data_IF_055282417651
#
_entry.id   IF_055282417651
#
_cell.length_a   1.000
_cell.length_b   1.000
_cell.length_c   1.000
_cell.angle_alpha   90.00
_cell.angle_beta   90.00
_cell.angle_gamma   90.00
#
_symmetry.space_group_name_H-M   'P 1'
#
loop_
_entity.id
_entity.type
_entity.pdbx_description
1 polymer ?
#
# COMPACT_ATOMS: atom_id res chain seq x y z
N UNK A 1 6.24 -1.20 19.70
CA UNK A 1 5.15 -0.85 19.00
C UNK A 1 4.39 -1.70 18.09
N UNK A 2 2.95 -1.58 18.16
CA UNK A 2 1.76 -2.46 17.43
C UNK A 2 1.86 -1.78 15.70
N UNK A 3 2.03 -2.33 14.95
CA UNK A 3 1.75 -1.39 13.65
C UNK A 3 0.18 -2.53 13.17
N UNK A 4 -0.67 -1.73 12.36
CA UNK A 4 -1.31 -2.51 11.50
C UNK A 4 -1.31 -2.47 10.06
N UNK A 5 -1.29 -3.69 9.63
CA UNK A 5 -1.54 -3.93 7.76
C UNK A 5 -2.45 -4.19 6.91
N UNK A 6 -3.24 -3.81 6.55
CA UNK A 6 -4.59 -3.50 6.10
C UNK A 6 -4.14 -4.31 4.31
N UNK A 7 -4.80 -5.00 4.43
CA UNK A 7 -5.22 -5.56 3.08
C UNK A 7 -6.34 -5.19 2.27
N UNK A 8 -6.05 -4.01 1.70
CA UNK A 8 -7.76 -3.48 1.10
C UNK A 8 -8.20 -4.83 0.43
N UNK A 9 -8.20 -5.58 -0.05
CA UNK A 9 -8.85 -6.94 -0.22
C UNK A 9 -9.55 -7.88 0.59
N UNK A 10 -10.45 -8.76 0.45
CA UNK A 10 -11.24 -9.71 1.51
C UNK A 10 -10.34 -11.06 1.18
N UNK A 11 -9.46 -11.29 0.91
CA UNK A 11 -8.91 -12.54 -0.01
C UNK A 11 -7.92 -12.68 1.19
N UNK A 12 -8.35 -13.80 2.50
CA UNK A 12 -7.46 -14.32 4.09
C UNK A 12 -6.35 -14.71 3.01
N UNK A 13 -5.81 -15.51 2.37
CA UNK A 13 -4.49 -16.20 2.13
C UNK A 13 -3.55 -15.31 1.67
N UNK A 14 -4.07 -14.20 1.02
CA UNK A 14 -3.26 -12.81 0.84
C UNK A 14 -2.54 -11.90 1.50
N UNK A 15 -3.73 -11.88 2.64
CA UNK A 15 -3.56 -11.15 4.20
C UNK A 15 -2.76 -12.10 5.15
N UNK A 16 -2.86 -13.67 4.96
CA UNK A 16 -1.77 -14.23 5.92
C UNK A 16 -0.72 -13.92 5.06
N UNK A 17 0.16 -13.80 3.70
CA UNK A 17 1.43 -13.91 3.17
C UNK A 17 1.80 -12.50 3.60
N UNK A 18 0.73 -11.20 2.93
CA UNK A 18 0.91 -9.95 3.35
C UNK A 18 1.82 -9.68 5.06
N UNK A 19 1.11 -10.67 6.13
CA UNK A 19 1.49 -10.73 7.26
C UNK A 19 2.57 -11.27 7.72
N UNK A 20 2.80 -12.59 7.17
CA UNK A 20 3.85 -12.92 7.03
C UNK A 20 5.09 -11.87 6.50
N UNK A 21 4.73 -11.61 5.12
CA UNK A 21 5.89 -10.68 5.03
C UNK A 21 6.90 -9.00 6.04
N UNK A 22 5.40 -8.75 6.28
CA UNK A 22 5.34 -7.57 7.26
C UNK A 22 5.92 -8.06 8.34
N UNK A 23 6.06 -9.32 9.47
CA UNK A 23 6.86 -9.69 10.51
C UNK A 23 8.07 -10.26 10.00
N UNK A 24 8.54 -10.54 8.87
CA UNK A 24 9.78 -10.37 8.35
C UNK A 24 10.20 -9.61 8.77
N UNK A 25 10.03 -8.64 7.92
CA UNK A 25 10.65 -7.26 7.91
C UNK A 25 10.40 -6.85 9.25
N UNK A 26 9.64 -6.88 10.20
CA UNK A 26 9.37 -5.57 11.23
C UNK A 26 10.98 -5.77 12.42
N UNK A 27 11.48 -4.95 12.93
CA UNK A 27 12.27 -4.90 14.21
C UNK A 27 12.20 -5.45 15.18
N UNK A 28 13.01 -5.64 16.07
CA UNK A 28 12.77 -6.39 17.26
C UNK A 28 11.79 -5.16 18.04
N UNK A 29 10.86 -6.21 18.70
CA UNK A 29 9.52 -5.34 19.34
C UNK A 29 8.64 -4.31 18.80
N UNK A 30 8.69 -5.29 17.21
CA UNK A 30 7.43 -4.13 16.55
C UNK A 30 6.58 -5.45 16.40
N UNK A 31 5.50 -5.18 16.52
CA UNK A 31 4.12 -6.45 16.64
C UNK A 31 3.39 -6.11 15.29
N UNK A 32 2.84 -7.04 14.53
CA UNK A 32 2.40 -6.52 13.38
C UNK A 32 0.82 -7.48 13.37
N UNK A 33 -0.34 -6.72 13.44
CA UNK A 33 -1.64 -7.25 13.26
C UNK A 33 -1.92 -6.88 11.69
N UNK A 34 -2.22 -8.19 11.22
CA UNK A 34 -2.55 -8.28 9.39
C UNK A 34 -3.97 -8.62 9.25
N UNK A 35 -4.63 -7.77 8.73
CA UNK A 35 -6.07 -7.76 8.76
C UNK A 35 -6.87 -7.67 7.22
N UNK A 36 -7.53 -7.90 6.79
CA UNK A 36 -8.55 -7.78 6.03
C UNK A 36 -10.20 -7.04 6.02
N UNK A 37 -10.28 -6.20 5.44
CA UNK A 37 -11.88 -5.98 5.35
C UNK A 37 -13.34 -6.88 5.94
N UNK A 38 -14.25 -6.82 6.14
CA UNK A 38 -15.27 -7.65 6.34
C UNK A 38 -15.68 -7.66 4.70
N UNK A 39 -16.11 -6.73 4.21
CA UNK A 39 -16.28 -6.12 2.81
C UNK A 39 -15.56 -5.67 2.12
N UNK A 40 -15.85 -5.99 0.42
CA UNK A 40 -14.74 -5.63 -0.35
C UNK A 40 -14.52 -6.57 -1.61
N UNK A 41 -13.75 -6.15 -2.38
CA UNK A 41 -13.50 -7.14 -3.92
C UNK A 41 -12.39 -8.34 -3.01
N UNK A 42 -12.60 -9.43 -3.86
CA UNK A 42 -11.78 -9.90 -3.72
C UNK A 42 -9.77 -10.07 -3.96
N UNK A 43 -9.87 -9.02 -5.03
CA UNK A 43 -8.94 -8.51 -5.86
C UNK A 43 -9.34 -7.11 -5.85
N UNK A 44 -7.97 -6.34 -6.41
CA UNK A 44 -8.27 -4.55 -6.83
C UNK A 44 -7.47 -4.91 -8.53
N UNK A 45 -7.88 -4.73 -9.05
CA UNK A 45 -7.53 -4.62 -10.70
C UNK A 45 -7.84 -3.46 -11.79
N UNK A 46 -8.90 -2.54 -10.68
CA UNK A 46 -9.73 -1.65 -11.67
C UNK A 46 -10.07 -0.65 -10.66
N UNK A 47 -10.13 0.65 -11.24
CA UNK A 47 -10.80 1.90 -10.18
C UNK A 47 -11.94 1.68 -9.67
N UNK A 48 -12.86 0.67 -9.84
CA UNK A 48 -14.03 0.49 -9.02
C UNK A 48 -13.73 -0.47 -8.24
N UNK A 49 -13.03 -1.20 -8.27
CA UNK A 49 -12.68 -2.03 -6.92
C UNK A 49 -11.58 -1.02 -6.05
N UNK A 50 -10.76 -0.18 -6.47
CA UNK A 50 -10.24 0.86 -5.95
C UNK A 50 -10.50 1.82 -5.23
N UNK A 51 -11.86 1.86 -5.66
CA UNK A 51 -13.30 2.75 -5.02
C UNK A 51 -13.51 1.96 -3.60
N UNK A 52 -14.18 0.75 -4.01
CA UNK A 52 -14.54 0.15 -2.80
C UNK A 52 -13.14 -0.22 -1.89
N UNK A 53 -12.60 -0.86 -1.92
CA UNK A 53 -11.85 -0.86 -1.37
C UNK A 53 -11.09 0.07 -0.49
N UNK A 54 -10.60 1.33 -1.45
CA UNK A 54 -10.47 2.31 -0.11
C UNK A 54 -11.64 2.98 0.63
N UNK A 55 -12.71 2.49 0.78
CA UNK A 55 -13.90 3.09 1.42
C UNK A 55 -13.90 1.78 2.64
N UNK A 56 -13.52 0.22 2.13
CA UNK A 56 -13.58 -0.39 3.49
C UNK A 56 -11.75 -0.48 4.11
N UNK A 57 -11.17 0.37 3.69
CA UNK A 57 -9.30 0.64 4.29
C UNK A 57 -10.25 1.72 5.28
N UNK A 58 -11.33 2.26 4.83
CA UNK A 58 -11.55 3.83 5.73
C UNK A 58 -12.30 2.92 7.25
N UNK A 59 -13.15 2.02 6.50
CA UNK A 59 -14.16 1.12 7.87
C UNK A 59 -13.00 0.64 8.80
N UNK A 60 -12.02 -0.02 8.48
CA UNK A 60 -11.08 -0.58 9.06
C UNK A 60 -10.82 0.01 10.10
N UNK A 61 -10.27 1.21 9.69
CA UNK A 61 -9.08 2.21 10.28
C UNK A 61 -10.33 2.60 11.18
N UNK A 62 -11.35 3.57 11.17
CA UNK A 62 -12.83 4.37 11.86
C UNK A 62 -12.46 2.69 13.21
N UNK A 63 -12.96 1.79 12.96
CA UNK A 63 -13.06 0.60 13.88
C UNK A 63 -11.89 0.54 14.78
N UNK A 64 -10.65 0.13 14.37
CA UNK A 64 -9.36 -0.62 15.15
C UNK A 64 -8.09 0.45 14.96
N UNK A 65 -8.02 1.43 13.94
CA UNK A 65 -6.75 2.53 13.93
C UNK A 65 -6.32 2.77 14.95
N UNK A 66 -7.16 3.04 16.11
CA UNK A 66 -6.69 3.88 17.12
C UNK A 66 -5.45 2.83 18.41
N UNK A 67 -5.96 1.53 18.06
CA UNK A 67 -5.47 0.38 18.74
C UNK A 67 -3.87 0.26 18.51
N UNK A 68 -3.49 1.49 17.70
CA UNK A 68 -1.81 0.83 16.90
C UNK A 68 -1.25 2.72 17.37
N UNK A 69 0.06 1.46 16.99
CA UNK A 69 1.14 3.22 16.81
C UNK A 69 1.36 3.46 15.62
N UNK A 70 0.64 2.81 14.51
CA UNK A 70 1.00 3.16 12.68
C UNK A 70 0.28 2.20 12.01
N UNK A 71 -0.26 2.68 10.60
CA UNK A 71 -1.15 1.56 9.82
C UNK A 71 0.15 1.90 8.66
N UNK A 72 -0.32 0.71 7.89
CA UNK A 72 0.21 0.38 6.24
C UNK A 72 -0.80 0.03 5.59
N UNK A 73 -1.52 0.32 4.49
CA UNK A 73 -2.30 0.13 3.62
C UNK A 73 -1.40 -0.64 2.60
N UNK A 74 -1.81 -2.38 2.79
CA UNK A 74 -0.62 -2.79 1.66
C UNK A 74 -1.34 -3.58 0.47
N UNK A 75 -1.58 -2.22 -0.37
CA UNK A 75 -2.02 -2.41 -2.15
C UNK A 75 -1.28 -1.91 -2.91
N UNK A 76 -0.52 -1.84 -3.55
CA UNK A 76 -0.04 -1.14 -4.86
C UNK A 76 -0.06 0.30 -5.57
N UNK A 77 -1.67 0.64 -5.11
CA UNK A 77 -3.16 1.87 -5.83
C UNK A 77 -3.17 2.49 -4.32
N UNK A 78 -2.45 2.21 -3.14
CA UNK A 78 -2.41 3.14 -2.26
C UNK A 78 -4.13 4.00 -1.82
N UNK A 79 -4.93 2.63 -1.71
CA UNK A 79 -6.63 3.23 -1.73
C UNK A 79 -7.23 4.05 -0.78
N UNK A 80 -7.73 4.66 -1.07
CA UNK A 80 -8.03 5.99 0.65
C UNK A 80 -6.43 6.45 1.67
N UNK A 81 -5.48 5.85 1.03
CA UNK A 81 -4.73 6.55 1.68
C UNK A 81 -4.31 8.07 2.49
N UNK A 82 -4.74 9.34 1.69
CA UNK A 82 -5.07 10.80 2.00
C UNK A 82 -6.12 10.74 2.85
N UNK A 83 -7.32 9.77 2.28
CA UNK A 83 -8.62 10.25 3.30
C UNK A 83 -8.26 9.74 4.66
N UNK A 84 -7.02 8.51 4.59
CA UNK A 84 -6.98 7.70 5.97
C UNK A 84 -5.82 8.55 7.01
N UNK A 85 -4.86 9.22 6.07
CA UNK A 85 -4.41 10.18 7.01
C UNK A 85 -5.12 11.69 7.52
N UNK A 86 -6.34 11.86 7.19
CA UNK A 86 -7.62 12.80 7.73
C UNK A 86 -8.00 12.59 8.90
N UNK A 87 -8.65 10.68 9.13
CA UNK A 87 -9.03 10.00 9.85
C UNK A 87 -8.50 9.18 10.71
N UNK A 88 -7.00 8.83 10.57
CA UNK A 88 -6.00 8.46 11.92
C UNK A 88 -5.48 9.35 12.80
N UNK A 89 -5.21 8.74 13.86
CA UNK A 89 -4.34 9.44 14.92
C UNK A 89 -2.97 9.35 14.78
N UNK A 90 -2.61 7.61 14.20
CA UNK A 90 -1.45 7.80 14.14
C UNK A 90 -1.22 7.84 12.63
N UNK A 91 0.44 7.28 12.48
CA UNK A 91 0.55 7.81 11.20
C UNK A 91 0.16 6.88 9.76
N UNK A 92 -0.12 6.85 8.53
CA UNK A 92 -0.44 6.23 7.82
C UNK A 92 0.51 6.15 6.31
N UNK A 93 0.99 4.93 6.19
CA UNK A 93 1.39 4.69 4.59
C UNK A 93 0.95 3.78 3.89
N UNK A 94 1.19 3.96 2.52
CA UNK A 94 0.93 3.51 1.98
C UNK A 94 2.25 2.75 0.69
N UNK A 95 1.96 0.99 0.63
CA UNK A 95 2.87 0.17 0.32
C UNK A 95 3.50 0.47 -0.92
N UNK A 96 2.80 1.90 -2.07
CA UNK A 96 3.69 2.22 -3.05
C UNK A 96 4.37 3.30 -3.09
N UNK A 97 3.74 4.30 -2.13
CA UNK A 97 4.22 5.53 -1.35
C UNK A 97 6.11 5.31 -0.70
N UNK A 98 5.81 4.14 -0.39
CA UNK A 98 6.88 3.58 0.58
C UNK A 98 8.26 2.85 -0.31
N UNK A 99 7.45 2.20 -0.74
CA UNK A 99 8.58 1.27 -2.06
C UNK A 99 9.42 2.95 -3.03
N UNK A 100 8.68 3.49 -3.05
CA UNK A 100 8.90 4.12 -4.28
C UNK A 100 9.94 5.54 -3.84
N UNK A 101 9.52 6.06 -2.40
CA UNK A 101 10.36 6.93 -1.48
C UNK A 101 11.86 6.45 -1.62
N UNK A 102 11.54 4.70 -0.76
CA UNK A 102 13.14 4.25 -0.59
C UNK A 102 14.01 3.81 -1.79
N UNK A 103 12.96 3.62 -3.12
CA UNK A 103 13.95 3.59 -4.39
C UNK A 103 14.58 4.97 -4.75
N UNK A 104 14.30 5.69 -4.60
CA UNK A 104 14.69 7.07 -5.04
C UNK A 104 16.19 7.39 -3.66
N UNK A 105 16.11 6.60 -3.02
CA UNK A 105 17.34 6.21 -2.03
C UNK A 105 18.36 5.98 -2.50
N UNK A 106 18.12 5.04 -3.20
CA UNK A 106 18.90 4.11 -3.81
C UNK A 106 19.49 4.27 -4.89
N UNK A 107 18.43 4.68 -5.71
CA UNK A 107 18.68 4.74 -7.22
C UNK A 107 18.44 6.02 -7.88
N UNK A 108 18.79 6.91 -8.84
CA UNK A 108 18.52 7.73 -9.55
C UNK A 108 16.99 7.23 -10.42
N UNK A 109 16.74 6.55 -10.93
CA UNK A 109 15.95 6.08 -11.34
C UNK A 109 15.46 4.29 -11.26
N UNK A 110 13.43 4.48 -10.96
CA UNK A 110 13.39 3.07 -10.38
C UNK A 110 12.32 2.62 -11.46
N UNK A 111 12.53 1.46 -11.82
CA UNK A 111 10.21 1.29 -12.70
C UNK A 111 9.67 0.45 -11.38
N UNK A 112 8.47 0.72 -11.79
CA UNK A 112 7.61 -0.80 -11.09
C UNK A 112 7.64 -1.33 -11.86
N UNK A 113 7.21 -3.05 -11.53
CA UNK A 113 6.39 -4.14 -12.24
C UNK A 113 5.73 -4.57 -11.43
N UNK A 114 4.67 -4.68 -11.88
CA UNK A 114 3.18 -5.00 -11.60
C UNK A 114 2.49 -5.96 -12.25
N UNK A 115 1.23 -6.49 -11.23
CA UNK A 115 0.19 -7.35 -12.56
C UNK A 115 0.00 -6.79 -13.62
N UNK A 116 -0.84 -7.60 -14.44
CA UNK A 116 -1.44 -6.99 -15.55
C UNK A 116 -1.67 -5.60 -16.26
N UNK A 117 -1.64 -5.47 -17.36
CA UNK A 117 -1.60 -4.44 -18.48
C UNK A 117 -2.62 -3.24 -17.72
N UNK A 118 -3.59 -3.49 -17.43
CA UNK A 118 -4.83 -2.56 -16.98
C UNK A 118 -4.49 -2.12 -16.20
N UNK A 119 -4.08 -2.15 -14.77
CA UNK A 119 -3.63 -1.59 -13.95
C UNK A 119 -2.43 -0.79 -14.39
N UNK A 120 -1.42 -0.65 -15.06
CA UNK A 120 -0.66 0.35 -14.95
C UNK A 120 -1.02 1.51 -15.40
N UNK A 121 -1.57 2.04 -16.23
CA UNK A 121 -2.27 3.80 -16.19
C UNK A 121 -2.65 4.10 -14.69
N UNK A 122 -3.45 3.51 -13.53
CA UNK A 122 -2.98 3.41 -12.37
C UNK A 122 -2.51 3.66 -11.21
N UNK A 123 -1.10 3.02 -11.62
CA UNK A 123 -0.09 3.53 -11.12
C UNK A 123 0.77 3.97 -11.79
N UNK A 124 0.64 5.06 -12.65
CA UNK A 124 1.31 5.52 -13.65
C UNK A 124 0.77 6.87 -12.61
N UNK A 125 -1.18 7.17 -12.30
CA UNK A 125 -1.42 7.95 -12.08
C UNK A 125 -0.79 8.06 -10.30
N UNK A 126 -1.00 7.50 -9.65
CA UNK A 126 -0.17 7.06 -8.43
C UNK A 126 1.34 7.31 -8.33
N UNK A 127 2.01 7.08 -9.36
CA UNK A 127 3.69 7.95 -9.79
C UNK A 127 3.16 9.37 -9.39
N UNK A 128 2.49 10.05 -10.28
CA UNK A 128 2.54 11.64 -10.17
C UNK A 128 1.70 11.84 -9.31
N UNK A 129 1.27 11.31 -8.81
CA UNK A 129 0.19 11.80 -7.29
C UNK A 129 1.72 12.13 -5.90
N UNK A 130 2.28 11.36 -5.88
CA UNK A 130 3.74 11.51 -5.01
C UNK A 130 5.19 12.13 -5.52
N UNK A 131 4.71 12.69 -6.97
CA UNK A 131 5.69 13.79 -7.55
C UNK A 131 6.66 13.30 -7.97
N UNK A 132 6.94 11.89 -7.82
CA UNK A 132 8.07 10.84 -8.66
C UNK A 132 7.91 10.77 -10.31
N UNK A 133 7.20 11.40 -11.42
CA UNK A 133 7.50 11.22 -12.54
C UNK A 133 8.40 11.37 -13.11
N UNK A 134 9.58 12.12 -12.78
CA UNK A 134 10.59 12.07 -13.36
C UNK A 134 12.09 11.48 -12.93
N UNK A 135 11.09 10.46 -11.41
CA UNK A 135 12.24 9.23 -10.75
C UNK A 135 12.06 7.86 -11.55
N UNK A 136 10.51 7.94 -11.90
CA UNK A 136 9.71 6.47 -12.60
C UNK A 136 10.51 6.55 -13.93
N UNK A 137 11.19 5.40 -14.33
CA UNK A 137 11.45 4.84 -15.76
C UNK A 137 10.17 5.00 -15.85
N UNK A 138 9.82 3.93 -16.02
CA UNK A 138 8.38 2.87 -16.51
C UNK A 138 7.65 2.15 -15.24
N UNK A 139 6.20 2.29 -15.74
CA UNK A 139 5.27 1.17 -15.20
C UNK A 139 4.94 0.02 -16.03
N UNK A 140 5.22 -0.99 -15.42
CA UNK A 140 5.40 -2.28 -16.38
C UNK A 140 4.03 -3.49 -15.87
N UNK A 141 3.77 -3.49 -17.08
CA UNK A 141 2.38 -4.70 -16.48
C UNK A 141 3.69 -6.47 -16.75
N UNK A 142 3.07 -7.37 -16.07
CA UNK A 142 3.17 -8.83 -16.13
C UNK A 142 1.85 -9.39 -16.64
N UNK A 143 1.48 -10.47 -17.26
CA UNK A 143 0.18 -11.32 -18.00
C UNK A 143 0.04 -12.16 -16.66
N UNK A 144 0.57 -11.72 -15.43
CA UNK A 144 -0.20 -12.36 -14.01
C UNK A 144 -1.83 -11.49 -13.46
N UNK A 145 -2.34 -12.25 -13.26
CA UNK A 145 -3.69 -11.44 -12.24
C UNK A 145 -3.36 -11.84 -11.04
N UNK A 146 -3.80 -10.80 -10.17
CA UNK A 146 -3.43 -10.60 -8.58
C UNK A 146 -3.24 -11.75 -8.20
N UNK A 147 -4.30 -12.89 -7.96
CA UNK A 147 -4.62 -14.13 -7.62
C UNK A 147 -3.96 -15.30 -7.90
N UNK A 148 -2.84 -14.66 -9.40
CA UNK A 148 -2.58 -16.11 -9.79
C UNK A 148 -0.97 -15.91 -9.35
N UNK A 149 -0.54 -15.14 -8.69
CA UNK A 149 0.81 -15.07 -7.81
C UNK A 149 1.09 -16.13 -7.05
N UNK A 150 -0.19 -16.09 -5.86
CA UNK A 150 -0.17 -17.58 -4.73
C UNK A 150 -0.28 -18.89 -5.43
N UNK A 151 -1.38 -18.92 -7.13
CA UNK A 151 -1.13 -20.28 -7.25
C UNK A 151 0.44 -21.29 -7.99
N UNK A 152 0.94 -20.06 -8.92
CA UNK A 152 1.84 -20.62 -9.57
C UNK A 152 3.20 -19.30 -9.18
N UNK A 153 4.17 -19.00 -7.75
CA UNK A 153 4.92 -18.67 -7.41
C UNK A 153 5.86 -18.52 -8.22
N UNK A 154 6.39 -19.58 -8.57
CA UNK A 154 7.75 -20.05 -9.40
C UNK A 154 7.46 -19.41 -11.16
N UNK A 155 6.11 -19.42 -11.61
CA UNK A 155 5.88 -18.79 -12.88
C UNK A 155 6.03 -17.26 -12.59
N UNK A 156 4.95 -17.05 -11.46
CA UNK A 156 5.21 -15.70 -11.16
C UNK A 156 6.35 -14.65 -10.87
N UNK A 157 7.33 -15.46 -10.51
CA UNK A 157 8.74 -15.25 -9.66
C UNK A 157 9.25 -15.09 -11.85
N UNK A 158 9.46 -15.56 -12.09
CA UNK A 158 10.16 -15.90 -13.67
C UNK A 158 9.59 -14.73 -14.51
N UNK A 159 7.90 -14.30 -14.26
CA UNK A 159 7.59 -13.46 -15.18
C UNK A 159 7.94 -12.00 -14.90
N UNK A 160 7.88 -12.25 -13.33
CA UNK A 160 8.10 -10.27 -13.01
C UNK A 160 9.53 -10.39 -12.83
N UNK A 161 10.54 -11.44 -13.00
CA UNK A 161 11.95 -11.41 -12.99
C UNK A 161 12.14 -10.67 -14.60
N UNK A 162 11.35 -11.41 -15.65
CA UNK A 162 11.77 -11.20 -17.19
C UNK A 162 11.63 -9.62 -17.61
N UNK A 163 10.12 -9.29 -17.05
CA UNK A 163 9.84 -8.10 -16.98
C UNK A 163 11.04 -6.70 -16.23
N UNK A 164 11.19 -7.30 -15.04
CA UNK A 164 12.14 -6.22 -14.18
C UNK A 164 13.48 -6.20 -15.32
N UNK A 165 14.10 -7.11 -16.06
CA UNK A 165 15.34 -6.83 -16.83
C UNK A 165 14.81 -6.56 -17.93
N UNK A 166 13.96 -6.34 -18.77
CA UNK A 166 13.35 -5.32 -19.72
C UNK A 166 13.49 -4.13 -19.32
N UNK A 167 12.71 -4.15 -18.22
CA UNK A 167 12.38 -2.50 -17.10
C UNK A 167 14.15 -1.57 -17.26
N UNK A 168 15.07 -3.08 -16.65
CA UNK A 168 16.46 -2.29 -16.63
C UNK A 168 17.08 -2.28 -18.39
N UNK A 169 16.81 -2.72 -19.06
CA UNK A 169 17.27 -2.95 -20.22
C UNK A 169 16.83 -1.81 -21.05
N UNK A 170 15.48 -1.64 -21.54
CA UNK A 170 14.94 -0.57 -22.10
C UNK A 170 14.47 0.54 -21.39
N UNK A 171 13.97 0.74 -20.38
CA UNK A 171 13.73 2.42 -20.12
C UNK A 171 15.04 2.49 -18.70
N UNK A 172 16.23 1.78 -18.51
CA UNK A 172 17.19 1.66 -18.11
C UNK A 172 16.78 2.67 -16.61
N UNK A 173 16.19 1.64 -15.93
CA UNK A 173 15.73 1.25 -14.27
C UNK A 173 17.22 0.82 -13.66
N UNK A 174 17.42 1.54 -12.48
CA UNK A 174 18.29 1.35 -11.46
C UNK A 174 17.76 0.62 -10.22
N UNK A 175 16.87 0.41 -9.97
CA UNK A 175 15.85 -0.49 -8.95
C UNK A 175 14.15 -0.61 -9.59
N UNK A 176 14.20 -1.80 -9.06
CA UNK A 176 13.01 -2.46 -9.06
C UNK A 176 12.10 -1.91 -7.87
N UNK A 177 10.89 -1.70 -8.15
CA UNK A 177 9.55 -1.89 -6.99
C UNK A 177 8.63 -2.98 -7.56
N UNK A 178 8.16 -3.72 -6.50
CA UNK A 178 7.82 -4.97 -7.11
C UNK A 178 5.83 -4.42 -6.38
N UNK A 179 4.95 -4.10 -7.61
CA UNK A 179 4.41 -3.39 -7.70
C UNK A 179 2.65 -4.38 -7.31
N UNK A 180 3.22 -5.11 -6.88
CA UNK A 180 1.58 -5.60 -5.69
C UNK A 180 2.22 -6.17 -4.74
N UNK A 181 1.24 -6.08 -3.42
CA UNK A 181 1.77 -6.87 -2.29
C UNK A 181 1.97 -8.12 -1.84
N UNK A 182 1.26 -8.83 -2.82
CA UNK A 182 1.49 -10.53 -3.19
C UNK A 182 2.70 -10.91 -3.44
N UNK A 183 3.58 -10.04 -4.31
CA UNK A 183 4.61 -10.43 -5.20
C UNK A 183 6.58 -10.20 -3.75
N UNK A 184 5.61 -9.50 -2.86
CA UNK A 184 6.57 -9.83 -1.78
C UNK A 184 7.76 -10.98 -1.61
N UNK A 185 6.95 -12.25 -1.78
CA UNK A 185 7.11 -13.66 -1.15
C UNK A 185 7.90 -14.08 -2.59
N UNK A 186 8.11 -13.54 -3.92
CA UNK A 186 9.08 -13.57 -5.22
C UNK A 186 10.36 -12.49 -4.70
N UNK A 187 10.38 -11.53 -3.77
CA UNK A 187 11.19 -10.63 -3.62
C UNK A 187 12.85 -11.53 -4.07
N UNK A 188 12.93 -12.26 -2.91
CA UNK A 188 14.57 -12.97 -3.10
C UNK A 188 14.41 -13.48 -4.28
N UNK A 189 13.95 -14.19 -4.79
CA UNK A 189 14.17 -14.81 -6.45
C UNK A 189 14.32 -13.98 -7.22
N UNK A 190 13.43 -12.60 -7.54
CA UNK A 190 13.74 -11.91 -7.90
C UNK A 190 15.11 -10.99 -7.89
N UNK A 191 15.31 -10.31 -6.87
CA UNK A 191 16.73 -10.13 -6.31
C UNK A 191 17.85 -10.49 -6.80
N UNK A 192 17.72 -11.86 -6.25
CA UNK A 192 19.30 -12.31 -7.41
C UNK A 192 19.18 -13.13 -8.32
N UNK A 193 18.41 -12.81 -9.18
CA UNK A 193 18.22 -12.62 -10.38
C UNK A 193 18.43 -11.69 -11.19
N UNK A 194 18.36 -10.33 -10.71
CA UNK A 194 19.08 -8.85 -11.20
C UNK A 194 20.59 -8.82 -10.70
N UNK A 195 21.61 -9.20 -10.54
CA UNK A 195 23.23 -8.78 -10.65
C UNK A 195 23.25 -7.74 -9.85
N UNK A 196 22.37 -7.81 -8.92
CA UNK A 196 22.49 -6.27 -7.46
C UNK A 196 21.56 -5.02 -8.05
N UNK A 197 20.88 -5.68 -9.03
CA UNK A 197 19.97 -3.86 -8.97
C UNK A 197 19.16 -4.11 -7.89
N UNK A 198 18.64 -3.42 -6.79
CA UNK A 198 17.72 -3.13 -5.57
C UNK A 198 16.51 -3.59 -6.07
N UNK A 199 15.56 -4.48 -5.80
CA UNK A 199 14.73 -4.51 -5.59
C UNK A 199 13.33 -4.79 -4.35
N UNK A 200 12.74 -3.95 -4.33
CA UNK A 200 12.13 -2.94 -2.86
C UNK A 200 10.44 -3.68 -2.87
N UNK A 201 10.26 -4.55 -2.19
CA UNK A 201 9.07 -4.96 -1.43
C UNK A 201 8.41 -3.98 -0.68
N UNK A 202 7.41 -3.31 -1.07
CA UNK A 202 6.21 -2.39 -0.62
C UNK A 202 5.79 -2.38 0.69
N UNK A 203 5.62 -3.68 1.23
CA UNK A 203 5.19 -4.01 2.48
C UNK A 203 6.13 -3.77 3.52
N UNK A 204 7.42 -4.82 3.34
CA UNK A 204 8.81 -4.51 4.11
C UNK A 204 9.33 -3.16 3.66
N UNK A 205 8.87 -2.08 2.81
CA UNK A 205 8.98 -0.59 2.78
C UNK A 205 8.49 -0.06 3.51
N UNK A 206 7.03 -0.19 3.97
CA UNK A 206 6.00 0.58 4.37
C UNK A 206 6.53 0.49 6.09
N UNK A 207 6.50 -0.97 6.61
CA UNK A 207 6.95 -1.50 7.66
C UNK A 207 8.22 -0.79 8.41
N UNK A 208 9.38 -0.96 7.66
CA UNK A 208 10.27 0.08 7.97
C UNK A 208 10.24 1.97 8.02
N UNK A 209 9.37 2.14 7.35
CA UNK A 209 9.17 3.29 7.26
C UNK A 209 8.36 3.82 8.75
N UNK A 210 7.03 3.28 8.52
CA UNK A 210 6.63 3.26 10.17
C UNK A 210 7.34 3.25 11.61
N UNK A 211 8.16 2.35 11.34
CA UNK A 211 9.17 2.07 12.56
C UNK A 211 10.12 3.09 12.53
N UNK A 212 10.64 3.89 11.34
CA UNK A 212 10.86 5.47 11.42
C UNK A 212 9.93 6.28 12.09
N UNK A 213 9.23 6.31 11.40
CA UNK A 213 8.20 7.62 11.72
C UNK A 213 7.65 7.79 13.30
N UNK A 214 7.35 6.49 13.66
CA UNK A 214 7.00 6.03 14.91
C UNK A 214 8.43 6.43 16.21
N UNK A 215 9.53 5.76 15.91
CA UNK A 215 10.38 5.75 16.76
C UNK A 215 10.98 7.29 16.58
N UNK A 216 10.74 8.16 15.56
CA UNK A 216 11.15 9.55 15.53
C UNK A 216 9.72 10.67 16.21
N UNK A 217 8.86 9.69 16.77
CA UNK A 217 7.62 10.57 16.66
C UNK A 217 7.00 11.93 15.68
N UNK A 218 6.75 11.71 14.80
CA UNK A 218 6.52 11.78 13.50
C UNK A 218 4.91 11.11 13.28
N UNK A 219 4.23 12.10 13.33
CA UNK A 219 2.69 11.80 12.82
C UNK A 219 2.29 12.69 11.68
N UNK A 220 1.02 12.46 11.12
CA UNK A 220 0.75 13.40 10.00
C UNK A 220 0.13 14.44 10.61
N UNK A 221 0.39 15.30 9.80
CA UNK A 221 0.26 17.35 9.81
C UNK A 221 -1.11 17.21 10.02
N UNK A 222 -1.38 17.82 10.84
CA UNK A 222 -3.00 18.44 11.10
C UNK A 222 -3.32 19.67 10.69
N UNK A 223 -2.60 20.19 9.44
CA UNK A 223 -2.59 20.87 8.77
C UNK A 223 -3.26 21.09 7.39
N UNK A 224 -3.96 21.82 6.95
CA UNK A 224 -4.28 22.09 5.37
C UNK A 224 -4.74 20.28 5.07
N UNK A 225 -3.76 19.74 4.33
CA UNK A 225 -4.66 18.77 3.31
C UNK A 225 -4.84 17.78 4.16
N UNK A 226 -4.24 17.52 5.42
CA UNK A 226 -4.45 16.54 6.37
C UNK A 226 -4.88 16.65 7.69
N UNK A 227 -6.25 17.95 7.75
CA UNK A 227 -6.75 18.29 8.49
C UNK A 227 -7.73 17.58 9.15
N UNK A 228 -8.11 17.30 10.19
CA UNK A 228 -9.65 16.40 10.54
C UNK A 228 -10.92 17.22 9.83
N UNK A 229 -11.29 15.97 9.58
CA UNK A 229 -12.35 16.41 8.68
C UNK A 229 -13.95 17.19 9.93
N UNK A 230 -14.17 18.34 9.06
CA UNK A 230 -15.17 19.25 10.05
C UNK A 230 -16.32 18.44 10.00
N UNK A 231 -17.21 19.21 10.71
CA UNK A 231 -18.12 19.13 11.27
C UNK A 231 -19.58 18.62 9.96
N UNK A 232 -19.67 17.40 9.65
CA UNK A 232 -20.60 17.03 8.57
C UNK A 232 -21.95 16.34 8.97
N UNK A 233 -22.97 16.22 9.11
CA UNK A 233 -23.79 14.93 8.82
C UNK A 233 -23.94 14.36 8.00
N UNK A 234 -23.97 12.73 8.33
CA UNK A 234 -23.55 11.73 7.72
C UNK A 234 -24.98 10.84 7.76
N UNK A 235 -25.83 11.07 6.30
CA UNK A 235 -26.84 10.20 6.15
C UNK A 235 -26.77 8.87 5.69
N UNK A 236 -27.59 7.69 6.12
CA UNK A 236 -27.38 7.05 5.62
C UNK A 236 -27.54 5.82 7.36
N UNK A 237 -27.75 4.79 6.43
CA UNK A 237 -27.44 3.35 7.51
C UNK A 237 -26.54 2.22 7.41
N UNK A 238 -25.68 2.41 6.43
CA UNK A 238 -24.56 1.42 6.34
C UNK A 238 -23.71 1.85 7.50
N UNK A 239 -23.42 -0.33 7.76
CA UNK A 239 -22.84 0.13 8.98
C UNK A 239 -21.09 0.71 9.05
N UNK A 240 -20.61 0.71 7.72
CA UNK A 240 -19.58 1.46 7.66
C UNK A 240 -19.70 3.38 8.08
N UNK A 241 -20.78 3.89 7.84
CA UNK A 241 -21.02 5.29 7.97
C UNK A 241 -21.25 5.36 9.86
N UNK A 242 -21.59 4.35 10.86
CA UNK A 242 -21.47 4.17 11.87
C UNK A 242 -20.10 4.32 12.48
N UNK A 243 -19.06 3.59 11.93
CA UNK A 243 -18.24 3.73 12.30
C UNK A 243 -17.25 5.41 11.71
N UNK A 244 -17.20 5.75 10.69
CA UNK A 244 -16.80 7.16 9.97
C UNK A 244 -17.23 8.12 11.34
N UNK A 245 -18.90 8.35 11.47
CA UNK A 245 -19.80 9.26 12.77
C UNK A 245 -18.94 9.16 13.91
N UNK A 246 -18.17 8.73 14.15
CA UNK A 246 -16.85 8.56 15.11
C UNK A 246 -15.43 9.49 14.91
N UNK A 247 -15.63 9.85 13.50
CA UNK A 247 -14.64 10.33 13.09
C UNK A 247 -14.47 11.48 12.01
N UNK A 248 -15.79 11.75 12.11
CA UNK A 248 -16.11 12.87 11.18
C UNK A 248 -17.25 13.77 12.30
N UNK A 249 -16.89 15.01 13.03
CA UNK A 249 -18.00 15.15 13.99
C UNK A 249 -19.05 15.72 13.32
N UNK A 250 -20.52 15.73 14.00
CA UNK A 250 -21.46 16.11 13.74
C UNK A 250 -21.70 17.52 14.13
N UNK A 251 -22.43 18.09 12.64
CA UNK A 251 -22.75 19.88 12.79
C UNK A 251 -23.27 20.43 14.07
N UNK A 252 -22.52 21.02 14.88
CA UNK A 252 -22.90 21.68 16.21
C UNK A 252 -24.87 22.50 15.83
N UNK A 253 -25.38 22.28 16.36
CA UNK A 253 -26.80 22.52 16.56
C UNK A 253 -26.79 24.59 16.38
N UNK A 254 -27.49 25.02 15.19
CA UNK A 254 -27.37 26.37 15.36
C UNK A 254 -28.10 26.81 16.16
N UNK A 255 -28.23 27.74 17.25
CA UNK A 255 -28.81 28.07 18.66
C UNK A 255 -29.19 29.34 17.79
#
# INVERSE_FOLDING_TARGET
MRLLVINPNTTQAMTDAIGEGARAAAGTGTEIDAVSPPWGPASIEGHAEEALAATAVLDVIARQGDDYDGIAIACYGDPGLYAAREISKVPVVGIAEASMLLACTVAHRFSVVTVIDRVVPMLEDVVARYGLRERCASVRGTPLAVLDIERDPTAASRMVLEESRRAIAEDRAEAICLGCAGMGTLECEVRDGLDGVPVIDGVAAAVKMLEGLVGLGLGTSRRAAFMEPGPKELTGSEPFLEALRGRIPAPSAVR
#
